data_IF_860516732022
#
_entry.id   IF_860516732022
#
_cell.length_a   1.000
_cell.length_b   1.000
_cell.length_c   1.000
_cell.angle_alpha   90.00
_cell.angle_beta   90.00
_cell.angle_gamma   90.00
#
_symmetry.space_group_name_H-M   'P 1'
#
loop_
_entity.id
_entity.type
_entity.pdbx_description
1 polymer ?
#
# COMPACT_ATOMS: atom_id res chain seq x y z
N UNK A 1 -4.77 -27.76 -10.06
CA UNK A 1 -3.96 -26.72 -9.46
C UNK A 1 -4.53 -25.21 -9.70
N UNK A 2 -4.38 -24.99 -8.07
CA UNK A 2 -4.68 -23.20 -8.00
C UNK A 2 -4.18 -22.47 -8.79
N UNK A 3 -4.88 -21.15 -9.74
CA UNK A 3 -4.77 -20.33 -10.38
C UNK A 3 -3.32 -19.17 -9.12
N UNK A 4 -2.09 -18.92 -9.22
CA UNK A 4 -1.89 -18.02 -8.27
C UNK A 4 -2.70 -16.64 -8.20
N UNK A 5 -3.51 -16.45 -7.58
CA UNK A 5 -4.62 -15.14 -7.36
C UNK A 5 -3.21 -14.19 -7.74
N UNK A 6 -3.72 -13.39 -8.52
CA UNK A 6 -2.67 -12.28 -9.59
C UNK A 6 -3.37 -11.26 -8.04
N UNK A 7 -2.05 -10.79 -6.84
CA UNK A 7 -2.07 -9.92 -5.88
C UNK A 7 -2.11 -8.78 -6.58
N UNK A 8 -0.29 -9.01 -7.10
CA UNK A 8 0.53 -7.82 -7.58
C UNK A 8 -0.59 -6.73 -8.21
N UNK A 9 -0.38 -5.15 -7.88
CA UNK A 9 -1.39 -4.18 -8.41
C UNK A 9 -2.18 -4.18 -7.37
N UNK A 10 -3.16 -4.97 -6.29
CA UNK A 10 -4.31 -4.42 -5.47
C UNK A 10 -3.99 -3.58 -4.40
N UNK A 11 -5.09 -3.04 -3.55
CA UNK A 11 -4.83 -2.44 -2.45
C UNK A 11 -5.83 -2.95 -1.55
N UNK A 12 -4.68 -3.60 -0.36
CA UNK A 12 -5.36 -4.30 0.21
C UNK A 12 -5.81 -3.59 1.82
N UNK A 13 -6.22 -3.59 2.97
CA UNK A 13 -6.57 -3.47 4.32
C UNK A 13 -5.97 -4.25 5.09
N UNK A 14 -4.53 -3.98 5.87
CA UNK A 14 -3.71 -4.58 6.75
C UNK A 14 -3.78 -3.88 7.71
N UNK A 15 -3.21 -4.68 9.14
CA UNK A 15 -3.06 -4.17 10.22
C UNK A 15 -1.50 -3.79 10.59
N UNK A 16 -0.90 -2.44 10.55
CA UNK A 16 -0.33 -2.07 10.87
C UNK A 16 0.06 -2.03 12.30
N UNK A 17 1.19 -2.22 12.86
CA UNK A 17 1.72 -1.40 14.05
C UNK A 17 1.82 -0.43 14.25
N UNK A 18 1.95 0.48 14.80
CA UNK A 18 3.06 2.11 15.31
C UNK A 18 4.24 1.57 15.16
N UNK A 19 5.30 2.57 15.46
CA UNK A 19 6.57 2.18 15.11
C UNK A 19 7.31 1.92 16.53
N UNK A 20 6.53 3.11 17.16
CA UNK A 20 6.71 2.43 19.01
C UNK A 20 5.76 1.50 19.58
N UNK A 21 4.89 1.15 18.94
CA UNK A 21 4.31 -0.34 19.14
C UNK A 21 2.99 -0.48 20.53
N UNK A 22 2.87 0.95 20.43
CA UNK A 22 1.71 1.21 20.99
C UNK A 22 -0.17 1.13 20.81
N UNK A 23 -0.18 0.82 19.90
CA UNK A 23 -1.30 0.43 19.11
C UNK A 23 -1.01 -0.44 17.76
N UNK A 24 -2.21 -0.72 16.87
CA UNK A 24 -2.51 -0.98 15.83
C UNK A 24 -3.87 -0.09 15.00
N UNK A 25 -3.48 -0.22 13.69
CA UNK A 25 -4.35 0.92 12.84
C UNK A 25 -4.26 0.08 11.50
N UNK A 26 -5.52 -0.60 11.23
CA UNK A 26 -5.82 -0.68 9.84
C UNK A 26 -5.74 0.45 8.53
N UNK A 27 -4.79 0.49 7.83
CA UNK A 27 -4.27 1.18 6.87
C UNK A 27 -4.39 0.67 5.65
N UNK A 28 -4.46 0.50 4.18
CA UNK A 28 -4.35 0.76 2.91
C UNK A 28 -2.85 0.66 2.60
N UNK A 29 -2.77 -0.97 1.54
CA UNK A 29 -1.38 -1.23 1.33
C UNK A 29 -1.09 -1.70 0.08
N UNK A 30 -0.28 -0.96 -0.99
CA UNK A 30 -0.30 -1.61 -2.35
C UNK A 30 0.44 -2.95 -2.20
N UNK A 31 0.28 -4.32 -3.22
CA UNK A 31 0.66 -5.37 -3.42
C UNK A 31 1.94 -5.31 -4.64
N UNK A 32 3.17 -5.33 -4.04
CA UNK A 32 4.33 -4.98 -5.40
C UNK A 32 4.53 -6.31 -5.57
N UNK A 33 4.24 -7.51 -5.10
CA UNK A 33 4.49 -9.09 -5.93
C UNK A 33 3.28 -9.54 -5.51
N UNK A 34 2.92 -10.36 -6.79
CA UNK A 34 2.36 -11.64 -6.58
C UNK A 34 2.28 -12.46 -5.34
N UNK A 35 2.41 -13.57 -4.74
CA UNK A 35 2.63 -14.70 -3.72
C UNK A 35 4.11 -15.25 -4.35
N UNK A 36 4.96 -14.71 -3.02
CA UNK A 36 6.81 -15.51 -3.32
C UNK A 36 7.18 -16.10 -2.54
N UNK A 37 8.33 -16.67 -2.84
CA UNK A 37 8.86 -18.12 -1.88
C UNK A 37 8.07 -19.43 -1.64
N UNK A 38 8.31 -20.02 -0.51
CA UNK A 38 7.80 -21.45 -0.45
C UNK A 38 6.80 -21.07 0.44
N UNK A 39 6.52 -19.65 0.87
CA UNK A 39 5.78 -19.74 2.38
C UNK A 39 4.72 -18.79 1.53
N UNK A 40 4.39 -18.32 0.39
CA UNK A 40 3.59 -17.68 -0.31
C UNK A 40 3.30 -16.39 0.31
N UNK A 41 4.36 -15.53 0.61
CA UNK A 41 4.74 -14.09 1.39
C UNK A 41 4.22 -12.75 0.33
N UNK A 42 3.76 -11.89 0.58
CA UNK A 42 3.45 -11.18 -0.39
C UNK A 42 4.18 -9.63 0.10
N UNK A 43 4.86 -8.85 -1.07
CA UNK A 43 5.61 -7.63 -0.16
C UNK A 43 4.53 -6.77 -0.50
N UNK A 44 4.24 -5.96 0.40
CA UNK A 44 3.31 -4.37 0.45
C UNK A 44 3.99 -3.75 0.89
N UNK A 45 3.63 -2.35 0.28
CA UNK A 45 4.21 -0.94 0.37
C UNK A 45 2.96 -0.68 1.30
N UNK A 46 3.51 0.59 2.14
CA UNK A 46 2.55 1.16 2.86
C UNK A 46 2.01 2.49 1.90
N UNK A 47 0.73 2.78 2.72
CA UNK A 47 0.05 3.95 1.98
C UNK A 47 -0.54 4.54 2.95
N UNK A 48 -0.01 6.26 2.88
CA UNK A 48 -0.52 7.05 3.99
C UNK A 48 -1.39 8.11 3.26
N UNK A 49 -2.76 8.26 3.97
CA UNK A 49 -3.37 9.88 3.30
C UNK A 49 -2.82 10.68 3.87
N UNK A 50 -2.06 11.10 4.62
CA UNK A 50 -1.22 11.59 5.25
C UNK A 50 0.40 11.79 4.08
N UNK A 51 -0.19 12.78 3.35
CA UNK A 51 0.52 13.20 2.36
C UNK A 51 2.37 14.12 2.79
N UNK A 52 3.25 13.63 2.96
CA UNK A 52 4.93 14.53 3.66
C UNK A 52 4.59 15.77 2.47
N UNK A 53 4.86 16.72 3.13
CA UNK A 53 5.46 18.35 2.26
C UNK A 53 6.47 17.83 1.36
N UNK A 54 7.78 17.56 1.91
CA UNK A 54 8.87 16.71 0.85
C UNK A 54 8.72 15.56 0.95
N UNK A 55 8.62 15.53 -0.35
CA UNK A 55 8.16 14.08 -1.40
C UNK A 55 9.87 13.20 -1.32
N UNK A 56 10.27 12.23 -1.24
CA UNK A 56 11.48 11.47 -1.59
C UNK A 56 11.20 10.93 -3.15
N UNK A 57 11.80 10.72 -3.73
CA UNK A 57 11.95 10.40 -5.00
C UNK A 57 11.13 8.79 -5.18
N UNK A 58 11.44 8.08 -4.04
CA UNK A 58 10.50 6.70 -3.89
C UNK A 58 9.01 7.18 -3.82
N UNK A 59 8.62 8.36 -3.53
CA UNK A 59 7.66 8.21 -3.18
C UNK A 59 6.31 8.51 -3.93
N UNK A 60 5.14 7.68 -4.24
CA UNK A 60 4.31 8.14 -5.46
C UNK A 60 2.91 8.61 -4.99
N UNK A 61 2.88 9.74 -5.33
CA UNK A 61 1.58 10.35 -5.15
C UNK A 61 0.57 9.60 -5.91
N UNK A 62 -0.86 9.35 -5.10
CA UNK A 62 -2.05 8.75 -5.57
C UNK A 62 -3.19 9.86 -5.69
N UNK A 63 -2.89 10.90 -6.64
CA UNK A 63 -3.95 12.32 -6.57
C UNK A 63 -5.46 11.66 -7.06
N UNK A 64 -6.32 12.01 -6.08
CA UNK A 64 -8.16 11.89 -6.17
C UNK A 64 -8.58 12.75 -7.42
N UNK A 65 -7.68 13.50 -8.07
CA UNK A 65 -7.91 14.33 -8.90
C UNK A 65 -7.73 13.44 -10.28
N UNK A 66 -6.95 12.83 -10.26
CA UNK A 66 -6.37 11.88 -11.55
C UNK A 66 -8.04 10.61 -11.70
N UNK A 67 -8.27 10.94 -14.01
CA UNK A 67 -9.50 9.64 -13.98
C UNK A 67 -9.48 8.63 -12.93
N UNK A 68 -8.39 7.99 -12.94
CA UNK A 68 -8.68 6.69 -12.54
C UNK A 68 -8.21 5.93 -11.06
N UNK A 69 -8.24 7.54 -10.54
CA UNK A 69 -8.11 7.35 -9.23
C UNK A 69 -9.49 6.01 -8.56
N UNK A 70 -10.68 6.34 -8.93
CA UNK A 70 -12.06 5.82 -8.56
C UNK A 70 -11.51 4.01 -8.04
N UNK A 71 -10.58 3.52 -9.16
CA UNK A 71 -10.01 2.63 -9.62
C UNK A 71 -9.30 1.59 -8.13
N UNK A 72 -8.78 2.84 -7.28
CA UNK A 72 -7.77 2.22 -6.12
C UNK A 72 -8.49 1.53 -5.15
N UNK A 73 -9.97 2.30 -4.87
CA UNK A 73 -11.04 1.80 -3.92
C UNK A 73 -10.30 2.96 -2.38
N UNK A 74 -9.35 3.69 -2.94
CA UNK A 74 -9.07 4.79 -1.75
C UNK A 74 -10.09 6.06 -1.41
N UNK A 75 -10.00 6.45 -0.75
CA UNK A 75 -11.55 7.64 -0.31
C UNK A 75 -10.84 8.75 -1.20
N UNK A 76 -9.45 9.20 -0.64
CA UNK A 76 -9.04 10.37 -0.94
C UNK A 76 -7.57 10.26 -0.88
N UNK A 77 -6.61 11.70 -1.88
CA UNK A 77 -5.45 11.71 -2.42
C UNK A 77 -4.54 10.84 -1.63
N UNK A 78 -3.73 10.14 -1.43
CA UNK A 78 -2.67 9.24 -0.75
C UNK A 78 -1.08 9.30 -1.27
N UNK A 79 -0.67 8.87 -0.24
CA UNK A 79 1.18 8.55 -1.04
C UNK A 79 1.41 7.43 -0.67
N UNK A 80 2.36 6.51 -1.68
CA UNK A 80 2.89 5.31 -1.19
C UNK A 80 4.12 5.70 -0.77
N UNK A 81 4.51 5.17 0.58
CA UNK A 81 6.18 5.34 0.43
C UNK A 81 6.74 4.13 1.05
N UNK A 82 7.77 3.81 0.12
CA UNK A 82 8.94 2.66 0.01
C UNK A 82 9.90 2.97 1.29
N UNK A 83 10.18 4.20 1.83
CA UNK A 83 11.11 4.05 2.54
C UNK A 83 10.67 3.96 4.27
N UNK A 84 9.03 3.82 4.39
CA UNK A 84 8.32 3.77 5.64
C UNK A 84 7.62 2.04 5.40
N UNK A 85 7.44 1.41 7.04
CA UNK A 85 6.86 0.32 6.79
C UNK A 85 5.76 0.28 7.93
#
# INVERSE_FOLDING_TARGET
MANPSITKGKVVLVTFQFDDLSSTKVRPAYCLTNPVGSNNHIILAYITAKIPTDLLETDIVLDSSHPDFANSGLRRSSAIRLDFL
#
